data_IF_212394523488
#
_entry.id   IF_212394523488
#
_cell.length_a   1.000
_cell.length_b   1.000
_cell.length_c   1.000
_cell.angle_alpha   90.00
_cell.angle_beta   90.00
_cell.angle_gamma   90.00
#
_symmetry.space_group_name_H-M   'P 1'
#
loop_
_entity.id
_entity.type
_entity.pdbx_description
1 polymer ?
#
# COMPACT_ATOMS: atom_id res chain seq x y z
N UNK A 1 53.98 47.26 -8.95
CA UNK A 1 53.28 46.42 -8.67
C UNK A 1 51.88 46.53 -9.11
N UNK A 2 51.49 47.61 -9.44
CA UNK A 2 50.03 47.96 -9.69
C UNK A 2 50.06 48.09 -11.30
N UNK A 3 50.53 47.67 -12.40
CA UNK A 3 50.43 47.74 -13.74
C UNK A 3 50.61 46.54 -13.92
N UNK A 4 50.69 45.48 -13.48
CA UNK A 4 50.61 44.02 -14.01
C UNK A 4 48.78 43.70 -13.64
N UNK A 5 48.67 43.85 -12.34
CA UNK A 5 47.59 43.66 -12.58
C UNK A 5 46.09 44.19 -13.40
N UNK A 6 46.67 45.68 -13.51
CA UNK A 6 45.54 46.11 -14.53
C UNK A 6 45.27 45.35 -16.28
N UNK A 7 46.51 45.05 -16.15
CA UNK A 7 46.79 44.37 -17.38
C UNK A 7 46.03 42.79 -18.06
N UNK A 8 46.51 42.53 -16.79
CA UNK A 8 45.49 41.17 -16.32
C UNK A 8 43.97 40.97 -16.55
N UNK A 9 43.54 42.14 -15.92
CA UNK A 9 42.20 42.63 -15.91
C UNK A 9 41.53 43.19 -16.84
N UNK A 10 41.92 43.39 -18.22
CA UNK A 10 42.21 44.17 -19.37
C UNK A 10 41.91 42.99 -20.10
N UNK A 11 42.40 42.26 -19.97
CA UNK A 11 42.60 40.46 -21.17
C UNK A 11 41.18 39.72 -20.87
N UNK A 12 41.16 39.50 -19.34
CA UNK A 12 39.90 38.66 -19.14
C UNK A 12 38.48 39.52 -19.36
N UNK A 13 38.54 40.91 -19.68
CA UNK A 13 37.29 41.63 -20.09
C UNK A 13 36.97 41.75 -21.68
N UNK A 14 38.31 41.07 -22.29
CA UNK A 14 38.04 41.03 -23.09
C UNK A 14 37.67 40.04 -24.21
N UNK A 15 37.98 38.90 -23.48
CA UNK A 15 37.17 37.48 -23.78
C UNK A 15 36.43 37.03 -23.31
N UNK A 16 35.38 37.96 -22.84
CA UNK A 16 34.16 37.48 -22.43
C UNK A 16 32.86 38.34 -23.47
N UNK A 17 33.42 38.94 -24.49
CA UNK A 17 32.44 39.63 -25.79
C UNK A 17 32.67 39.04 -26.93
N UNK A 18 33.60 37.81 -27.08
CA UNK A 18 34.05 37.36 -28.54
C UNK A 18 33.60 35.57 -28.77
N UNK A 19 32.94 35.31 -27.53
CA UNK A 19 31.80 33.69 -27.28
C UNK A 19 30.75 33.89 -28.14
N UNK A 20 30.47 34.57 -28.93
CA UNK A 20 28.75 34.41 -29.42
C UNK A 20 29.10 35.10 -31.33
N UNK A 21 30.06 34.30 -31.82
CA UNK A 21 29.81 33.74 -33.28
C UNK A 21 30.83 32.31 -33.91
N UNK A 22 29.98 31.56 -33.37
CA UNK A 22 30.64 30.25 -34.46
C UNK A 22 30.00 29.93 -35.20
N UNK A 23 30.21 30.04 -36.42
CA UNK A 23 30.05 29.38 -37.47
C UNK A 23 29.49 27.82 -37.92
N UNK A 24 29.34 27.14 -36.99
CA UNK A 24 28.97 25.96 -37.26
C UNK A 24 28.28 24.73 -36.76
N UNK A 25 27.28 25.58 -36.95
CA UNK A 25 25.77 24.55 -36.00
C UNK A 25 24.58 24.88 -37.34
N UNK A 26 24.57 24.04 -37.46
CA UNK A 26 23.51 23.64 -38.34
C UNK A 26 21.55 24.14 -37.74
N UNK A 27 21.03 24.63 -37.94
CA UNK A 27 19.86 24.67 -37.95
C UNK A 27 19.08 23.70 -37.64
N UNK A 28 18.26 23.59 -36.13
CA UNK A 28 17.29 22.27 -36.38
C UNK A 28 16.34 22.70 -37.25
N UNK A 29 16.42 21.58 -38.36
CA UNK A 29 14.78 21.55 -38.76
C UNK A 29 14.19 21.64 -38.33
N UNK A 30 12.82 22.73 -39.04
CA UNK A 30 11.85 23.12 -38.45
C UNK A 30 10.65 21.73 -38.36
N UNK A 31 10.58 20.74 -37.54
CA UNK A 31 9.56 19.79 -37.07
C UNK A 31 7.88 20.21 -37.37
N UNK A 32 8.05 19.80 -38.97
CA UNK A 32 6.70 20.05 -39.42
C UNK A 32 5.93 19.00 -38.70
N UNK A 33 4.76 19.05 -37.63
CA UNK A 33 3.97 18.41 -37.15
C UNK A 33 2.74 18.10 -38.71
N UNK A 34 2.51 16.86 -38.33
CA UNK A 34 0.88 16.80 -39.99
C UNK A 34 0.08 17.58 -38.80
N UNK A 35 -0.74 18.23 -39.13
CA UNK A 35 -2.07 18.69 -39.10
C UNK A 35 -2.95 17.33 -39.09
N UNK A 36 -3.35 16.53 -37.87
CA UNK A 36 -4.77 15.80 -38.26
C UNK A 36 -6.07 16.37 -39.14
N UNK A 37 -6.33 16.84 -40.24
CA UNK A 37 -7.36 16.95 -41.24
C UNK A 37 -8.35 15.90 -40.82
N UNK A 38 -9.00 15.74 -39.37
CA UNK A 38 -10.34 15.11 -39.34
C UNK A 38 -11.41 15.69 -39.90
N UNK A 39 -11.83 15.34 -41.40
CA UNK A 39 -13.13 16.07 -42.09
C UNK A 39 -13.91 15.23 -40.74
N UNK A 40 -14.71 16.23 -40.17
CA UNK A 40 -16.15 15.84 -39.73
C UNK A 40 -17.22 15.67 -41.17
N UNK A 41 -17.65 14.33 -41.39
CA UNK A 41 -18.33 14.58 -42.27
C UNK A 41 -19.82 13.09 -41.52
N UNK A 42 -20.54 12.94 -41.10
CA UNK A 42 -21.67 12.04 -40.99
C UNK A 42 -21.89 11.24 -42.21
N UNK A 43 -22.28 10.40 -42.37
CA UNK A 43 -23.50 9.65 -42.77
C UNK A 43 -24.13 8.60 -42.23
N UNK A 44 -25.40 9.44 -42.01
CA UNK A 44 -26.94 8.55 -41.90
C UNK A 44 -26.43 7.17 -42.62
N UNK A 45 -26.91 6.06 -42.13
CA UNK A 45 -27.50 4.97 -43.07
C UNK A 45 -28.66 4.19 -42.24
N UNK A 46 -29.82 4.46 -41.73
CA UNK A 46 -31.09 3.76 -41.29
C UNK A 46 -30.99 2.34 -42.44
N UNK A 47 -31.16 1.32 -41.20
CA UNK A 47 -31.91 0.06 -41.72
C UNK A 47 -32.39 -0.64 -40.43
N UNK A 48 -33.75 -0.69 -40.05
CA UNK A 48 -33.95 -1.70 -39.36
C UNK A 48 -34.70 -2.90 -39.42
N UNK A 49 -33.76 -3.68 -38.45
CA UNK A 49 -34.95 -5.14 -38.76
C UNK A 49 -34.09 -5.51 -37.03
N UNK A 50 -35.48 -5.76 -36.56
CA UNK A 50 -35.93 -6.52 -35.11
C UNK A 50 -35.31 -8.06 -35.57
N UNK A 51 -34.89 -8.94 -33.94
CA UNK A 51 -35.00 -10.12 -33.86
C UNK A 51 -34.59 -9.96 -32.24
N UNK A 52 -34.83 -10.58 -31.38
CA UNK A 52 -35.19 -11.06 -29.96
C UNK A 52 -34.82 -13.02 -30.17
N UNK A 53 -33.89 -13.02 -29.12
CA UNK A 53 -33.88 -14.25 -28.80
C UNK A 53 -33.55 -14.49 -27.52
N UNK A 54 -35.07 -14.46 -26.00
CA UNK A 54 -35.33 -15.63 -25.64
C UNK A 54 -34.32 -16.33 -24.55
N UNK A 55 -34.66 -15.78 -23.33
CA UNK A 55 -33.73 -16.16 -22.37
C UNK A 55 -34.12 -17.95 -21.86
N UNK A 56 -33.22 -18.87 -21.67
CA UNK A 56 -33.29 -19.84 -21.55
C UNK A 56 -34.31 -20.71 -20.01
N UNK A 57 -34.86 -21.83 -19.72
CA UNK A 57 -35.82 -21.55 -18.57
C UNK A 57 -35.34 -22.15 -17.66
N UNK A 58 -35.71 -21.98 -15.88
CA UNK A 58 -34.85 -22.96 -14.76
C UNK A 58 -35.33 -24.30 -14.55
N UNK A 59 -34.32 -25.19 -14.64
CA UNK A 59 -34.79 -26.74 -14.12
C UNK A 59 -35.12 -26.67 -12.95
N UNK A 60 -35.64 -27.90 -12.57
CA UNK A 60 -36.47 -27.72 -11.22
C UNK A 60 -35.78 -29.40 -10.99
N UNK A 61 -34.86 -29.86 -9.97
CA UNK A 61 -35.43 -30.74 -8.67
C UNK A 61 -35.63 -32.16 -8.86
N UNK A 62 -34.92 -33.01 -8.76
CA UNK A 62 -34.93 -34.14 -8.27
C UNK A 62 -33.53 -35.31 -8.68
N UNK A 63 -32.56 -36.32 -7.83
CA UNK A 63 -33.55 -36.81 -6.58
C UNK A 63 -31.95 -37.39 -6.06
N UNK A 64 -32.51 -37.32 -4.81
CA UNK A 64 -31.33 -39.07 -4.00
C UNK A 64 -31.40 -39.98 -4.76
N UNK A 65 -30.34 -40.48 -5.28
CA UNK A 65 -30.07 -41.95 -5.01
C UNK A 65 -29.06 -42.80 -3.66
N UNK A 66 -29.39 -43.26 -3.72
CA UNK A 66 -29.31 -44.33 -2.40
C UNK A 66 -28.27 -45.31 -2.50
N UNK A 67 -26.79 -45.06 -2.38
CA UNK A 67 -26.28 -46.48 -3.01
C UNK A 67 -25.74 -47.55 -1.96
N UNK A 68 -26.73 -48.36 -2.00
CA UNK A 68 -26.42 -49.94 -0.82
C UNK A 68 -25.11 -50.65 -1.32
N UNK A 69 -24.20 -50.68 -1.19
CA UNK A 69 -23.10 -51.58 -1.09
C UNK A 69 -23.13 -52.77 0.40
N UNK A 70 -23.69 -53.69 -0.54
CA UNK A 70 -23.47 -54.92 0.61
C UNK A 70 -22.41 -56.29 -0.07
N UNK A 71 -21.09 -55.93 0.91
CA UNK A 71 -20.31 -56.60 0.31
C UNK A 71 -19.08 -57.05 1.35
N UNK A 72 -18.34 -58.31 1.38
CA UNK A 72 -17.83 -58.86 2.98
C UNK A 72 -16.51 -58.44 3.55
N UNK A 73 -16.18 -58.65 4.78
CA UNK A 73 -15.55 -57.99 5.46
C UNK A 73 -14.31 -59.18 5.09
N UNK A 74 -13.07 -58.80 4.89
CA UNK A 74 -12.06 -59.53 5.02
C UNK A 74 -10.67 -58.34 5.67
N UNK A 75 -10.54 -59.22 7.03
CA UNK A 75 -9.42 -58.64 7.64
C UNK A 75 -7.97 -58.83 6.87
N UNK A 76 -7.11 -58.10 7.25
CA UNK A 76 -6.01 -58.67 7.28
C UNK A 76 -5.44 -57.55 9.10
N UNK A 77 -4.58 -58.53 9.53
CA UNK A 77 -4.33 -57.59 10.92
C UNK A 77 -2.49 -57.35 10.75
N UNK A 78 -2.29 -56.29 10.16
CA UNK A 78 -1.25 -55.58 10.32
C UNK A 78 -0.58 -54.57 11.46
N UNK A 79 0.34 -55.16 12.69
CA UNK A 79 0.98 -54.50 13.85
C UNK A 79 1.58 -53.64 13.34
N UNK A 80 0.99 -51.99 13.16
CA UNK A 80 1.82 -50.66 13.18
C UNK A 80 1.98 -50.45 14.34
N UNK A 81 3.26 -50.18 14.96
CA UNK A 81 4.00 -49.76 16.09
C UNK A 81 3.88 -48.60 16.17
N UNK A 82 2.71 -47.59 16.43
CA UNK A 82 3.11 -46.12 16.19
C UNK A 82 4.13 -45.07 16.89
N UNK A 83 4.40 -43.96 16.19
CA UNK A 83 5.12 -43.54 17.21
C UNK A 83 4.67 -42.87 18.00
N UNK A 84 5.32 -42.67 19.67
CA UNK A 84 4.91 -41.84 20.29
C UNK A 84 4.60 -40.12 20.14
N UNK A 85 3.62 -39.81 19.78
CA UNK A 85 2.73 -38.52 19.69
C UNK A 85 3.28 -37.64 21.15
N UNK A 86 4.22 -37.25 21.71
CA UNK A 86 4.20 -36.09 22.39
C UNK A 86 3.32 -35.29 22.27
N UNK A 87 2.39 -35.17 23.38
CA UNK A 87 1.27 -33.95 23.20
C UNK A 87 1.72 -32.38 22.98
N UNK A 88 1.30 -32.20 21.83
CA UNK A 88 1.70 -30.54 22.04
C UNK A 88 1.38 -29.97 22.86
N UNK A 89 1.66 -29.40 23.36
CA UNK A 89 1.31 -28.19 24.52
C UNK A 89 0.23 -27.55 24.49
N UNK A 90 -1.05 -27.95 24.82
CA UNK A 90 -2.10 -26.93 24.65
C UNK A 90 -2.13 -25.10 25.21
N UNK A 91 -2.12 -24.17 24.05
CA UNK A 91 -1.30 -23.05 24.29
C UNK A 91 -2.75 -22.30 24.38
N UNK A 92 -2.68 -22.11 26.43
CA UNK A 92 -3.38 -21.11 27.14
C UNK A 92 -4.52 -19.91 26.04
N UNK A 93 -5.24 -19.91 26.05
CA UNK A 93 -6.35 -18.94 25.17
C UNK A 93 -5.69 -17.35 25.59
N UNK A 94 -5.03 -17.23 27.13
CA UNK A 94 -4.41 -16.08 27.25
C UNK A 94 -3.17 -15.70 26.60
N UNK A 95 -2.69 -16.40 25.76
CA UNK A 95 -1.45 -16.45 25.12
C UNK A 95 -1.22 -15.86 23.37
N UNK A 96 -2.34 -15.80 22.88
CA UNK A 96 -2.48 -15.85 21.29
C UNK A 96 -2.79 -14.31 21.31
N UNK A 97 -2.60 -13.31 21.72
CA UNK A 97 -2.95 -12.07 21.50
C UNK A 97 -1.94 -11.50 21.23
N UNK A 98 -0.57 -11.80 20.69
CA UNK A 98 0.35 -10.81 20.26
C UNK A 98 1.46 -12.11 19.28
N UNK A 99 1.44 -11.61 18.23
CA UNK A 99 2.26 -12.10 17.11
C UNK A 99 3.92 -11.88 17.64
N UNK A 100 4.68 -12.95 17.14
CA UNK A 100 6.15 -13.01 17.46
C UNK A 100 6.99 -12.19 16.42
N UNK A 101 6.58 -11.47 16.02
CA UNK A 101 7.27 -11.02 14.95
C UNK A 101 6.95 -9.37 14.84
N UNK A 102 8.24 -9.22 15.35
CA UNK A 102 9.03 -7.94 16.61
C UNK A 102 8.45 -7.35 17.53
N UNK A 103 8.60 -6.38 17.98
CA UNK A 103 7.92 -5.72 18.89
C UNK A 103 6.89 -5.02 18.69
N UNK A 104 5.13 -5.42 19.38
CA UNK A 104 4.16 -4.16 19.42
C UNK A 104 4.47 -3.32 19.07
N UNK A 105 3.21 -2.92 18.22
CA UNK A 105 3.02 -0.92 18.34
C UNK A 105 1.61 -1.11 19.27
N UNK A 106 2.15 0.18 19.78
CA UNK A 106 0.81 0.49 20.85
C UNK A 106 0.52 1.58 20.46
N UNK A 107 -0.87 1.77 19.79
CA UNK A 107 -1.47 3.00 19.51
C UNK A 107 -2.13 3.81 20.92
N UNK A 108 -2.02 4.64 21.22
CA UNK A 108 -2.23 5.76 22.67
C UNK A 108 -3.63 6.09 22.49
N UNK A 109 -4.39 6.08 23.35
CA UNK A 109 -5.85 6.64 23.68
C UNK A 109 -5.81 8.42 23.09
N UNK A 110 -5.90 8.90 22.27
CA UNK A 110 -6.03 10.14 21.75
C UNK A 110 -7.46 10.59 22.47
N UNK A 111 -7.41 11.28 23.55
CA UNK A 111 -8.49 12.37 24.36
C UNK A 111 -8.68 13.58 23.33
N UNK A 112 -7.87 14.14 22.85
CA UNK A 112 -8.20 15.33 21.53
C UNK A 112 -7.84 14.10 20.49
N UNK A 113 -8.42 14.65 19.15
CA UNK A 113 -8.31 14.00 18.18
C UNK A 113 -7.47 15.05 17.09
N UNK A 114 -6.29 14.26 17.04
CA UNK A 114 -4.96 15.26 15.77
C UNK A 114 -6.04 16.42 14.62
N UNK A 115 -5.10 16.96 14.39
CA UNK A 115 -5.68 17.83 13.43
C UNK A 115 -5.28 16.93 12.08
N UNK A 116 -6.01 16.65 10.74
CA UNK A 116 -5.31 16.12 9.38
C UNK A 116 -5.59 17.28 8.86
N UNK A 117 -3.88 17.83 9.24
CA UNK A 117 -3.30 18.87 7.93
C UNK A 117 -1.86 18.50 7.74
N UNK A 118 -1.20 17.30 7.92
CA UNK A 118 -0.03 17.16 7.50
C UNK A 118 0.79 17.50 8.50
N UNK A 119 0.77 18.21 9.37
CA UNK A 119 1.61 18.97 9.92
C UNK A 119 1.96 17.73 11.43
N UNK A 120 2.90 17.02 11.46
CA UNK A 120 2.99 16.38 12.55
C UNK A 120 4.03 16.84 13.88
N UNK A 121 3.71 17.84 14.32
CA UNK A 121 4.26 18.75 15.28
C UNK A 121 3.48 18.55 16.32
N UNK A 122 2.20 18.17 16.44
CA UNK A 122 1.16 17.64 17.49
C UNK A 122 1.48 16.61 17.95
N UNK A 123 1.77 15.43 17.08
CA UNK A 123 2.27 13.96 17.43
C UNK A 123 3.14 13.60 18.91
N UNK A 124 3.33 13.43 20.23
CA UNK A 124 3.97 13.11 21.17
C UNK A 124 3.61 11.54 21.17
N UNK A 125 3.15 10.75 20.60
CA UNK A 125 2.52 9.20 20.92
C UNK A 125 4.43 9.03 20.68
N UNK A 126 4.37 7.29 20.66
CA UNK A 126 5.55 6.78 20.44
C UNK A 126 5.73 6.50 19.23
N UNK A 127 6.89 6.95 18.81
CA UNK A 127 7.42 7.04 16.81
C UNK A 127 7.90 5.51 17.08
N UNK A 128 7.40 4.81 15.78
CA UNK A 128 7.72 4.01 15.25
C UNK A 128 8.67 3.68 13.90
N UNK A 129 9.41 3.10 13.65
CA UNK A 129 10.17 2.92 12.27
C UNK A 129 9.77 1.74 11.22
N UNK A 130 9.12 2.24 10.10
CA UNK A 130 9.62 1.39 8.91
C UNK A 130 10.07 1.70 7.44
N UNK A 131 11.66 0.54 8.07
CA UNK A 131 12.87 0.66 7.04
C UNK A 131 13.50 -1.05 7.23
N UNK A 132 12.44 -1.86 7.32
CA UNK A 132 12.71 -3.62 7.24
C UNK A 132 12.41 -3.70 6.02
N UNK A 133 13.40 -4.71 4.89
CA UNK A 133 12.80 -5.25 3.86
C UNK A 133 11.80 -6.28 4.23
N UNK A 134 10.96 -6.59 2.89
CA UNK A 134 10.22 -7.62 3.18
C UNK A 134 10.19 -8.78 2.04
N UNK A 135 9.93 -9.64 2.12
CA UNK A 135 10.53 -10.94 1.61
C UNK A 135 9.42 -10.48 0.01
N UNK A 136 10.22 -11.02 -1.01
CA UNK A 136 9.36 -10.87 -2.48
C UNK A 136 9.50 -9.32 -2.71
N UNK A 137 9.43 -7.94 -2.35
CA UNK A 137 9.42 -7.01 -2.05
C UNK A 137 9.80 -6.03 -3.25
N UNK A 138 10.66 -6.56 -3.94
CA UNK A 138 11.35 -5.97 -5.32
C UNK A 138 13.03 -5.88 -4.39
N UNK A 139 13.99 -5.94 -4.93
CA UNK A 139 15.46 -6.11 -5.11
C UNK A 139 16.11 -4.36 -5.20
N UNK A 140 14.90 -3.52 -5.61
CA UNK A 140 15.43 -2.09 -5.49
C UNK A 140 16.01 -1.08 -4.28
N UNK A 141 15.70 -1.28 -3.34
CA UNK A 141 15.49 -1.06 -2.09
C UNK A 141 17.01 -0.32 -1.87
N UNK A 142 17.56 0.77 -1.78
CA UNK A 142 19.66 1.08 -1.28
C UNK A 142 19.70 1.20 0.38
N UNK A 143 18.64 1.13 0.90
CA UNK A 143 18.80 1.72 2.32
C UNK A 143 17.66 3.18 2.61
N UNK A 144 17.82 3.09 4.13
CA UNK A 144 16.99 4.26 4.13
C UNK A 144 16.74 5.56 4.27
N UNK A 145 17.95 5.95 3.61
CA UNK A 145 17.74 7.16 2.27
C UNK A 145 17.05 7.53 1.25
N UNK A 146 17.21 5.86 1.05
CA UNK A 146 15.86 5.28 -0.62
C UNK A 146 14.58 5.72 -0.20
N UNK A 147 14.09 4.56 0.76
CA UNK A 147 12.78 4.54 1.48
C UNK A 147 12.88 4.25 2.83
N UNK A 148 12.29 5.02 3.41
CA UNK A 148 11.89 4.91 4.83
C UNK A 148 10.90 5.49 5.14
N UNK A 149 10.19 5.18 6.89
CA UNK A 149 9.39 6.16 7.66
C UNK A 149 9.22 5.84 8.50
N UNK A 150 9.22 7.35 9.56
CA UNK A 150 8.85 7.51 11.19
C UNK A 150 7.23 7.26 10.79
N UNK A 151 6.68 7.05 11.76
CA UNK A 151 4.95 6.81 12.39
C UNK A 151 4.69 6.90 13.57
N UNK A 152 3.72 7.80 14.00
CA UNK A 152 2.91 7.39 14.82
C UNK A 152 1.33 7.22 14.83
N UNK A 153 1.00 6.80 15.96
CA UNK A 153 -0.25 5.78 15.85
C UNK A 153 -1.03 6.05 16.77
N UNK A 154 -2.15 6.39 16.76
CA UNK A 154 -3.31 6.81 18.05
C UNK A 154 -4.47 6.57 17.82
N UNK A 155 -5.28 6.51 18.72
CA UNK A 155 -7.04 5.95 18.18
C UNK A 155 -7.90 6.68 19.33
N UNK A 156 -8.94 7.16 18.90
CA UNK A 156 -10.10 6.93 19.78
C UNK A 156 -11.56 6.29 19.34
N UNK A 157 -12.62 6.23 20.21
CA UNK A 157 -13.71 5.49 19.68
C UNK A 157 -14.24 5.62 18.64
N UNK A 158 -13.93 6.50 17.72
CA UNK A 158 -14.48 6.72 16.15
C UNK A 158 -13.34 6.45 15.37
N UNK A 159 -11.91 6.54 15.74
CA UNK A 159 -11.18 6.71 14.18
C UNK A 159 -9.57 5.78 15.07
N UNK A 160 -8.87 5.16 13.72
CA UNK A 160 -7.53 5.05 14.08
C UNK A 160 -6.98 6.02 13.29
N UNK A 161 -5.84 6.74 14.25
CA UNK A 161 -5.01 8.06 13.40
C UNK A 161 -3.60 7.16 13.33
N UNK A 162 -3.06 7.87 11.53
CA UNK A 162 -1.71 7.31 11.93
C UNK A 162 -1.10 9.26 11.39
N UNK A 163 -0.26 8.94 11.54
CA UNK A 163 1.10 10.17 11.16
C UNK A 163 2.18 9.21 10.38
N UNK A 164 2.47 10.12 9.40
CA UNK A 164 3.99 9.21 8.55
C UNK A 164 4.81 10.01 7.75
N UNK A 165 5.58 10.35 8.68
CA UNK A 165 7.19 11.24 8.10
C UNK A 165 8.04 10.31 7.02
N UNK A 166 7.45 10.35 5.70
CA UNK A 166 8.15 9.39 4.70
C UNK A 166 9.38 10.04 4.16
N UNK A 167 10.57 9.21 4.41
CA UNK A 167 11.84 9.63 3.49
C UNK A 167 11.93 8.70 2.23
N UNK A 168 11.83 9.41 1.09
CA UNK A 168 11.40 8.80 -0.21
C UNK A 168 13.17 10.02 -0.85
N UNK A 169 13.84 9.05 -1.79
CA UNK A 169 14.61 10.27 -2.78
C UNK A 169 13.92 10.38 -3.45
N UNK A 170 12.99 9.64 -4.50
CA UNK A 170 12.17 9.86 -5.35
C UNK A 170 10.74 9.69 -5.84
N UNK A 171 9.97 10.84 -4.85
CA UNK A 171 8.50 10.89 -4.90
C UNK A 171 7.96 10.57 -6.58
N UNK A 172 7.23 9.78 -6.99
CA UNK A 172 6.59 9.39 -8.12
C UNK A 172 4.96 8.06 -8.01
N UNK A 173 4.24 9.06 -7.16
CA UNK A 173 2.80 9.13 -7.25
C UNK A 173 2.14 9.11 -8.81
N UNK A 174 2.33 8.81 -9.32
CA UNK A 174 0.80 8.76 -10.96
C UNK A 174 -0.26 7.94 -10.98
N UNK A 175 0.13 6.44 -10.11
CA UNK A 175 -1.07 5.20 -9.81
C UNK A 175 -2.22 5.66 -8.58
N UNK A 176 -3.05 5.47 -8.67
CA UNK A 176 -4.16 5.47 -8.57
C UNK A 176 -5.41 4.09 -8.32
N UNK A 177 -5.91 4.40 -6.66
CA UNK A 177 -7.28 3.63 -6.73
C UNK A 177 -6.47 2.07 -6.23
N UNK A 178 -7.27 0.87 -7.05
CA UNK A 178 -6.74 -0.85 -7.19
C UNK A 178 -4.93 -0.61 -7.39
N UNK A 179 -4.19 0.00 -8.29
CA UNK A 179 -2.96 0.72 -8.67
C UNK A 179 -2.07 1.39 -7.85
N UNK A 180 -2.55 1.85 -6.86
CA UNK A 180 -1.70 2.92 -6.16
C UNK A 180 -0.49 2.42 -5.48
N UNK A 181 -0.43 1.31 -5.23
CA UNK A 181 1.17 0.30 -4.66
C UNK A 181 1.71 0.35 -5.87
N UNK A 182 1.73 0.95 -7.70
CA UNK A 182 2.54 1.10 -8.27
C UNK A 182 3.42 2.42 -8.31
N UNK A 183 3.35 3.07 -7.45
CA UNK A 183 3.61 4.54 -6.82
C UNK A 183 3.87 4.11 -5.12
N UNK A 184 3.95 6.26 -5.04
CA UNK A 184 4.89 6.09 -3.20
C UNK A 184 3.28 6.08 -2.28
N UNK A 185 2.61 5.00 -2.28
CA UNK A 185 1.70 5.06 -1.09
C UNK A 185 2.03 4.64 -0.08
N UNK A 186 1.37 4.10 1.14
CA UNK A 186 1.54 3.40 2.45
C UNK A 186 0.01 2.92 2.11
N UNK A 187 0.56 1.10 3.05
CA UNK A 187 0.00 0.31 2.73
C UNK A 187 -0.38 -0.04 4.36
N UNK A 188 -1.44 -0.48 4.96
CA UNK A 188 -1.85 -0.79 6.35
C UNK A 188 -2.48 -2.15 5.99
N UNK A 189 -1.61 -3.15 7.04
CA UNK A 189 -2.41 -4.92 7.48
C UNK A 189 -3.04 -4.69 8.62
N UNK A 190 -4.74 -4.94 8.23
CA UNK A 190 -5.11 -5.73 9.81
C UNK A 190 -5.47 -6.52 9.88
N UNK A 191 -5.33 -7.88 11.06
CA UNK A 191 -5.96 -9.03 11.19
C UNK A 191 -6.85 -8.19 12.48
N UNK A 192 -7.97 -8.31 12.34
CA UNK A 192 -9.27 -7.97 13.24
C UNK A 192 -9.73 -9.20 14.40
N UNK A 193 -8.97 -10.34 13.86
CA UNK A 193 -9.61 -11.61 14.50
C UNK A 193 -8.27 -12.47 14.97
N UNK A 194 -7.08 -11.39 15.33
CA UNK A 194 -5.76 -12.02 16.11
C UNK A 194 -6.14 -13.04 16.61
N UNK A 195 -6.89 -13.51 17.77
CA UNK A 195 -7.08 -14.15 18.54
C UNK A 195 -7.67 -15.78 18.29
N UNK A 196 -8.75 -14.97 17.53
CA UNK A 196 -9.86 -16.02 16.84
C UNK A 196 -9.20 -17.24 16.12
N UNK A 197 -8.38 -16.83 15.03
CA UNK A 197 -8.00 -17.58 13.99
C UNK A 197 -6.12 -17.29 13.60
N UNK A 198 -5.63 -17.02 14.82
CA UNK A 198 -4.44 -16.72 14.93
C UNK A 198 -3.58 -17.75 14.58
N UNK A 199 -3.67 -18.73 13.81
CA UNK A 199 -3.09 -20.13 12.88
C UNK A 199 -3.11 -20.13 11.50
N UNK A 200 -4.14 -19.14 11.30
CA UNK A 200 -4.61 -18.94 9.77
C UNK A 200 -3.58 -18.46 9.22
N UNK A 201 -2.80 -19.35 8.36
CA UNK A 201 -1.90 -18.64 7.00
C UNK A 201 -2.24 -17.94 5.94
N UNK A 202 -3.38 -17.48 5.57
CA UNK A 202 -4.14 -17.06 4.51
C UNK A 202 -5.35 -15.85 5.00
N UNK A 203 -5.40 -14.84 3.87
CA UNK A 203 -6.40 -13.98 4.33
C UNK A 203 -7.73 -14.27 4.07
N UNK A 204 -8.68 -13.90 5.57
CA UNK A 204 -9.61 -14.22 6.39
C UNK A 204 -10.65 -12.91 5.63
N UNK A 205 -12.12 -13.30 6.10
CA UNK A 205 -12.88 -12.18 5.96
C UNK A 205 -12.60 -10.34 6.99
N UNK A 206 -11.65 -10.98 7.87
CA UNK A 206 -11.26 -10.21 9.21
C UNK A 206 -9.94 -9.73 9.09
N UNK A 207 -9.19 -9.99 8.20
CA UNK A 207 -7.93 -9.05 7.41
C UNK A 207 -8.82 -8.31 6.51
N UNK A 208 -7.78 -7.17 6.63
CA UNK A 208 -7.75 -6.01 6.08
C UNK A 208 -6.44 -5.31 5.18
N UNK A 209 -6.39 -4.88 3.94
CA UNK A 209 -5.52 -4.87 3.71
C UNK A 209 -5.85 -3.03 2.93
N UNK A 210 -5.05 -1.79 3.30
CA UNK A 210 -5.88 -0.40 2.89
C UNK A 210 -4.27 0.14 2.40
N UNK A 211 -4.99 0.88 1.48
CA UNK A 211 -3.49 1.88 1.23
C UNK A 211 -3.74 3.82 1.49
N UNK A 212 -2.97 3.67 1.64
CA UNK A 212 -3.24 5.75 1.32
C UNK A 212 -2.39 6.27 0.85
N UNK A 213 -2.53 7.24 -0.16
CA UNK A 213 -2.11 7.92 -1.02
C UNK A 213 -2.16 9.39 -0.67
N UNK A 214 -0.92 10.01 -0.54
CA UNK A 214 -1.25 11.16 -0.85
C UNK A 214 -1.20 11.97 -2.10
N UNK A 215 -1.51 11.34 -2.99
CA UNK A 215 -1.73 11.90 -4.21
C UNK A 215 -0.71 12.11 -5.06
N UNK A 216 -0.39 13.74 -5.90
CA UNK A 216 0.42 13.73 -6.67
C UNK A 216 0.64 15.01 -6.26
N UNK A 217 0.16 15.46 -4.96
CA UNK A 217 -0.06 17.35 -4.73
C UNK A 217 -0.22 17.99 -6.05
N UNK A 218 -1.09 17.61 -6.78
CA UNK A 218 -1.53 18.24 -7.94
C UNK A 218 -2.58 17.76 -9.03
N UNK A 219 -2.30 16.85 -9.85
CA UNK A 219 -3.96 16.57 -10.54
C UNK A 219 -4.19 15.04 -10.18
N UNK A 220 -3.88 14.67 -9.36
CA UNK A 220 -4.25 13.15 -8.32
C UNK A 220 -4.29 13.81 -7.19
N UNK A 221 -5.42 13.67 -6.65
CA UNK A 221 -5.96 13.97 -5.09
C UNK A 221 -5.40 13.11 -3.72
N UNK A 222 -5.41 13.04 -3.14
CA UNK A 222 -5.40 11.99 -1.76
C UNK A 222 -6.73 11.08 -1.91
N UNK A 223 -6.07 9.51 -1.34
CA UNK A 223 -7.12 8.72 -1.91
C UNK A 223 -6.81 7.15 -0.81
N UNK A 224 -7.97 6.92 -0.12
CA UNK A 224 -7.76 5.48 0.10
C UNK A 224 -8.59 4.49 -0.35
N UNK A 225 -7.95 2.97 -0.11
CA UNK A 225 -7.73 2.12 -1.27
C UNK A 225 -8.15 0.56 -0.52
N UNK A 226 -9.60 -0.04 -0.36
CA UNK A 226 -9.27 -0.78 1.09
C UNK A 226 -9.55 -2.15 -0.43
N UNK A 227 -8.24 -2.97 -0.22
CA UNK A 227 -8.01 -4.52 -1.01
C UNK A 227 -8.48 -5.53 -0.68
N UNK A 228 -8.37 -5.61 0.85
CA UNK A 228 -8.97 -6.69 1.57
C UNK A 228 -10.03 -6.17 2.73
N UNK A 229 -11.14 -7.08 2.62
CA UNK A 229 -11.06 -8.34 2.27
C UNK A 229 -11.73 -8.07 0.59
N UNK A 230 -11.61 -8.96 0.11
CA UNK A 230 -12.15 -9.06 -1.35
C UNK A 230 -13.38 -8.56 -1.80
N UNK A 231 -14.32 -9.32 -1.11
CA UNK A 231 -15.72 -8.80 -1.42
C UNK A 231 -15.94 -7.11 -0.77
N UNK A 232 -15.30 -6.89 -0.19
CA UNK A 232 -15.04 -5.52 0.43
C UNK A 232 -14.19 -4.34 -0.59
N UNK A 233 -13.74 -5.12 -1.81
CA UNK A 233 -12.58 -4.64 -2.37
C UNK A 233 -13.72 -2.91 -3.42
N UNK A 234 -12.76 -1.77 -2.25
CA UNK A 234 -13.18 -0.41 -3.26
C UNK A 234 -12.45 0.63 -2.57
N UNK A 235 -12.78 1.95 -3.13
CA UNK A 235 -12.31 3.20 -2.72
C UNK A 235 -12.84 3.44 -1.02
N UNK A 236 -12.45 3.65 -0.16
CA UNK A 236 -12.96 3.94 1.06
C UNK A 236 -12.72 5.91 1.56
N UNK A 237 -13.71 6.24 0.95
CA UNK A 237 -14.39 7.82 0.95
C UNK A 237 -14.20 8.31 2.35
N UNK A 238 -14.40 7.68 3.54
CA UNK A 238 -14.91 7.77 4.79
C UNK A 238 -13.18 7.90 5.77
N UNK A 239 -12.32 7.87 5.00
CA UNK A 239 -10.99 7.70 5.13
C UNK A 239 -10.39 9.25 4.62
N UNK A 240 -10.32 9.94 5.52
CA UNK A 240 -9.65 11.69 5.59
C UNK A 240 -8.32 11.52 5.59
N UNK A 241 -7.59 12.32 4.67
CA UNK A 241 -5.88 11.53 4.19
C UNK A 241 -5.78 13.21 4.05
N UNK A 242 -4.53 13.83 5.09
CA UNK A 242 -3.68 15.68 4.39
C UNK A 242 -2.30 14.91 4.15
N UNK A 243 -1.64 15.69 3.64
CA UNK A 243 -0.16 15.71 3.19
C UNK A 243 0.56 17.28 3.01
N UNK A 244 1.85 16.72 3.02
CA UNK A 244 2.84 17.97 2.79
C UNK A 244 3.95 17.59 1.94
N UNK A 245 4.40 17.98 0.79
CA UNK A 245 5.91 17.49 0.46
C UNK A 245 6.52 18.48 1.71
N UNK A 246 7.90 17.34 2.14
CA UNK A 246 9.06 17.82 2.29
C UNK A 246 10.22 17.95 1.63
N UNK A 247 11.30 18.48 2.23
CA UNK A 247 12.56 18.41 1.50
C UNK A 247 13.03 16.85 0.95
N UNK A 248 12.26 15.56 1.51
CA UNK A 248 13.06 14.22 1.99
C UNK A 248 11.50 13.37 1.44
N UNK A 249 10.80 13.44 0.98
CA UNK A 249 9.88 12.71 0.80
C UNK A 249 8.33 13.74 1.08
N UNK A 250 7.64 13.02 2.05
CA UNK A 250 6.13 13.74 2.62
C UNK A 250 5.89 13.06 4.17
N UNK A 251 5.19 14.09 4.91
CA UNK A 251 4.28 14.08 5.48
C UNK A 251 2.99 13.58 5.16
N UNK A 252 2.39 12.56 5.97
CA UNK A 252 0.98 12.27 5.36
C UNK A 252 0.16 11.99 7.17
N UNK A 253 -1.00 12.28 7.11
CA UNK A 253 -1.81 12.24 8.28
C UNK A 253 -3.04 11.72 7.91
N UNK A 254 -3.65 10.69 8.28
CA UNK A 254 -4.61 10.00 8.22
C UNK A 254 -5.62 9.82 9.47
N UNK A 255 -6.80 10.00 9.42
CA UNK A 255 -8.14 9.70 10.30
C UNK A 255 -8.56 8.30 9.74
N UNK A 256 -9.03 6.87 10.47
CA UNK A 256 -9.78 6.14 9.55
C UNK A 256 -10.91 5.53 10.31
N UNK A 257 -12.33 5.87 10.06
CA UNK A 257 -12.99 5.17 11.05
C UNK A 257 -12.90 3.65 10.74
N UNK A 258 -13.18 3.13 12.56
CA UNK A 258 -13.41 1.85 12.86
C UNK A 258 -14.12 0.70 11.94
N UNK A 259 -15.16 1.52 11.82
CA UNK A 259 -16.00 0.99 10.89
C UNK A 259 -15.78 0.25 9.20
N UNK A 260 -14.15 1.33 8.87
CA UNK A 260 -13.92 0.44 7.85
C UNK A 260 -13.33 -0.75 8.02
N UNK A 261 -12.99 -0.93 9.34
CA UNK A 261 -12.63 -2.92 9.53
C UNK A 261 -13.63 -3.17 10.08
N UNK A 262 -14.45 -2.72 10.08
CA UNK A 262 -15.73 -3.41 11.14
C UNK A 262 -15.67 -3.87 12.70
N UNK A 263 -14.67 -3.11 13.21
CA UNK A 263 -14.25 -3.02 14.64
C UNK A 263 -14.79 -1.86 15.45
N UNK A 264 -15.10 -2.33 16.73
CA UNK A 264 -15.84 -1.59 17.98
C UNK A 264 -13.92 -1.40 18.99
N UNK A 265 -13.51 -0.48 18.82
CA UNK A 265 -12.21 -0.26 19.49
C UNK A 265 -12.73 -0.63 21.26
N UNK A 266 -11.72 -1.13 21.75
CA UNK A 266 -11.62 -0.90 23.16
C UNK A 266 -9.81 -1.40 23.46
N UNK A 267 -10.23 -0.71 24.81
CA UNK A 267 -8.51 -0.51 25.52
C UNK A 267 -8.34 -1.94 26.21
N UNK A 268 -7.03 -2.15 25.59
CA UNK A 268 -6.61 -3.54 25.26
C UNK A 268 -6.52 -4.57 24.28
N UNK A 269 -7.42 -3.96 23.29
CA UNK A 269 -7.86 -4.86 21.76
C UNK A 269 -6.28 -4.94 21.02
N UNK A 270 -6.55 -5.86 20.33
CA UNK A 270 -5.05 -6.35 19.91
C UNK A 270 -5.44 -7.06 18.36
N UNK A 271 -4.58 -6.40 17.55
CA UNK A 271 -4.68 -6.69 16.21
C UNK A 271 -3.28 -7.56 15.78
N UNK A 272 -3.31 -8.19 14.28
CA UNK A 272 -2.28 -8.23 13.56
C UNK A 272 -1.97 -7.09 12.99
N UNK A 273 -1.02 -6.20 12.80
CA UNK A 273 -0.72 -5.63 12.27
C UNK A 273 0.78 -5.42 11.40
N UNK A 274 0.91 -4.96 10.48
CA UNK A 274 1.75 -4.11 9.45
C UNK A 274 1.59 -2.80 8.85
N UNK A 275 2.77 -2.45 8.79
CA UNK A 275 2.57 -0.59 8.16
C UNK A 275 3.63 -1.16 6.93
N UNK A 276 3.75 -0.56 5.60
CA UNK A 276 4.52 -1.06 4.41
C UNK A 276 4.24 0.26 4.00
N UNK A 277 5.65 0.50 2.84
CA UNK A 277 5.72 1.41 2.04
C UNK A 277 6.01 1.29 0.86
N UNK A 278 5.28 1.21 -0.28
CA UNK A 278 5.34 0.93 -2.03
C UNK A 278 6.77 1.96 -2.40
N UNK A 279 6.89 1.84 -3.14
CA UNK A 279 8.65 2.44 -3.79
C UNK A 279 7.95 2.58 -5.29
N UNK A 280 8.27 3.73 -5.75
CA UNK A 280 8.92 3.90 -7.41
C UNK A 280 9.55 5.29 -7.65
N UNK A 281 11.01 5.00 -8.07
CA UNK A 281 11.50 6.13 -8.63
C UNK A 281 11.25 6.67 -10.31
N UNK A 282 10.76 5.68 -10.75
CA UNK A 282 10.95 5.65 -12.34
C UNK A 282 9.34 6.63 -12.43
N UNK A 283 10.36 8.05 -12.43
CA UNK A 283 9.03 8.79 -13.48
C UNK A 283 8.35 8.95 -14.25
N UNK A 284 7.30 9.32 -14.15
CA UNK A 284 6.43 8.58 -15.67
C UNK A 284 5.64 7.59 -15.46
N UNK A 285 6.65 6.12 -14.95
CA UNK A 285 6.27 5.01 -14.98
C UNK A 285 5.41 4.52 -13.55
N UNK A 286 4.33 3.97 -14.25
CA UNK A 286 3.65 3.42 -13.32
C UNK A 286 4.22 1.92 -13.06
N UNK A 287 4.81 1.74 -11.63
CA UNK A 287 5.64 0.52 -11.52
C UNK A 287 5.85 0.26 -9.99
N UNK A 288 5.95 -1.26 -9.28
CA UNK A 288 6.32 -1.16 -8.59
C UNK A 288 8.03 -1.84 -7.91
N UNK A 289 8.77 -1.06 -7.34
CA UNK A 289 9.59 -1.66 -7.83
C UNK A 289 10.63 -1.77 -6.45
N UNK A 290 10.26 -1.49 -5.31
CA UNK A 290 10.42 -2.00 -3.91
C UNK A 290 9.01 -2.08 -2.67
N UNK A 291 9.82 -2.32 -1.43
CA UNK A 291 8.62 -1.45 -0.54
C UNK A 291 9.44 -2.15 0.81
N UNK A 292 9.27 -1.49 1.74
CA UNK A 292 9.92 -1.66 3.12
C UNK A 292 8.50 -1.81 3.90
N UNK A 293 9.09 -2.22 4.98
CA UNK A 293 7.58 -2.32 6.46
C UNK A 293 8.08 -1.71 7.71
N UNK A 294 7.66 -2.10 8.93
CA UNK A 294 7.66 -2.05 10.10
C UNK A 294 8.26 -3.55 10.46
N UNK A 295 7.67 -4.41 9.87
CA UNK A 295 7.99 -5.71 10.23
C UNK A 295 8.34 -6.59 8.90
N UNK A 296 9.66 -6.50 9.33
CA UNK A 296 10.54 -7.84 8.38
C UNK A 296 10.00 -9.06 7.38
N UNK A 297 9.16 -9.72 8.26
CA UNK A 297 8.19 -11.02 7.86
C UNK A 297 7.27 -10.97 7.42
N UNK A 298 6.86 -9.72 7.05
CA UNK A 298 5.66 -9.42 6.55
C UNK A 298 5.11 -9.62 4.97
N UNK A 299 4.38 -10.87 5.06
CA UNK A 299 3.91 -11.13 3.90
C UNK A 299 2.69 -10.78 3.52
N UNK A 300 1.68 -9.79 2.19
CA UNK A 300 0.16 -9.63 2.19
C UNK A 300 -0.06 -10.45 2.58
N UNK A 301 -0.34 -12.36 2.00
CA UNK A 301 -0.98 -12.65 2.23
C UNK A 301 -1.30 -14.17 3.16
N UNK A 302 -0.81 -13.64 4.10
CA UNK A 302 -0.11 -14.74 5.25
C UNK A 302 0.07 -14.20 6.94
N UNK A 303 -1.26 -13.54 7.48
CA UNK A 303 -1.52 -12.64 8.73
C UNK A 303 -0.85 -13.15 9.48
N UNK A 304 -0.33 -14.48 10.21
CA UNK A 304 0.60 -14.97 11.03
C UNK A 304 1.78 -14.19 10.53
N UNK A 305 2.35 -13.87 9.14
CA UNK A 305 3.75 -13.59 9.37
C UNK A 305 3.33 -11.15 9.42
N UNK A 306 2.57 -10.97 10.08
CA UNK A 306 2.51 -9.63 10.37
C UNK A 306 2.46 -9.45 12.11
N UNK A 307 3.18 -8.44 12.19
CA UNK A 307 3.09 -7.80 13.63
C UNK A 307 1.81 -7.85 14.41
N UNK A 308 1.69 -6.70 15.66
CA UNK A 308 1.05 -6.71 16.55
C UNK A 308 0.61 -5.30 16.79
N UNK A 309 -0.80 -4.67 16.61
CA UNK A 309 -1.12 -3.37 17.70
C UNK A 309 -2.04 -3.98 18.65
N UNK A 310 -1.53 -3.44 19.42
CA UNK A 310 -1.98 -3.15 21.12
C UNK A 310 -2.98 -1.50 21.09
N UNK A 311 -4.32 -1.50 21.10
CA UNK A 311 -4.91 -0.23 21.33
C UNK A 311 -4.54 -0.11 23.43
N UNK A 312 -3.98 1.22 23.65
CA UNK A 312 -3.88 1.25 24.85
C UNK A 312 -4.56 2.42 25.47
#
# INVERSE_FOLDING_TARGET
MAMRTRLLMMTLLASALAACTLPSFTSPTPFTFPTPNLTHTAIFAATSTKTTPTLPPPETTAAETTITATGPAVTPAVTATGPTSTPLATATTGALNSRPNGSPVTAAFLSAPPVIDGDLSEWSTTAYVANETVPLAGDNWTGASDLSATYYIGWDVNYLYLAVSRTDDTFVQISWGRYMYRGDDIEIQLDTGLAGDYYTTYLSSDDYQIGLSPGNFGSIDSEAYRWYPRNLEAWVTSVVIEAVLTNGGYDLEAKIPWSVFGVTPASGSRFGFALSLSDNDLVGVSTWQSMVSNVNTRRTAAPTTWGTLILD
#
